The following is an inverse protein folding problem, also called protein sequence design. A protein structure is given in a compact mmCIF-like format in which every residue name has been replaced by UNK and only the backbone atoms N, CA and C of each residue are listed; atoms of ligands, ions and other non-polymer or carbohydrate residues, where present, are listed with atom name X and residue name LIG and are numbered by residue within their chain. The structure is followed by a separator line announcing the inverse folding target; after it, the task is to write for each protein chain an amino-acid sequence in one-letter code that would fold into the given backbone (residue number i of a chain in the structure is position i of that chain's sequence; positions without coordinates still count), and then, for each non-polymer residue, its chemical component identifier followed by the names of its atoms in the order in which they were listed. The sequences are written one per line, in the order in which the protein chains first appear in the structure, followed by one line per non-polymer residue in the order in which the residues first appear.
data_IF_348032510304
#
_entry.id   IF_348032510304
#
_cell.length_a   1.000
_cell.length_b   1.000
_cell.length_c   1.000
_cell.angle_alpha   90.00
_cell.angle_beta   90.00
_cell.angle_gamma   90.00
#
_symmetry.space_group_name_H-M   'P 1'
#
loop_
_entity.id
_entity.type
_entity.pdbx_description
1 polymer ?
#
# COMPACT_ATOMS: atom_id res chain seq x y z
N UNK A 1 -8.13 4.08 -14.46
CA UNK A 1 -8.90 3.57 -14.63
C UNK A 1 -8.94 2.13 -15.72
N UNK A 2 -8.49 2.58 -17.19
CA UNK A 2 -8.06 1.29 -18.02
C UNK A 2 -6.96 -0.26 -17.36
N UNK A 3 -5.74 0.63 -16.52
CA UNK A 3 -4.97 -0.61 -15.75
C UNK A 3 -5.92 -1.54 -14.60
N UNK A 4 -6.87 -1.09 -13.60
CA UNK A 4 -7.32 -2.11 -12.65
C UNK A 4 -8.11 -2.85 -13.29
N UNK A 5 -8.98 -2.45 -14.70
CA UNK A 5 -9.62 -3.04 -15.46
C UNK A 5 -9.10 -4.26 -16.04
N UNK A 6 -7.95 -4.03 -16.93
CA UNK A 6 -7.40 -5.46 -17.41
C UNK A 6 -6.87 -6.14 -16.40
N UNK A 7 -6.30 -6.14 -14.85
CA UNK A 7 -6.07 -6.79 -14.02
C UNK A 7 -7.67 -7.74 -13.67
N UNK A 8 -8.28 -7.24 -14.02
CA UNK A 8 -9.93 -7.88 -13.88
C UNK A 8 -10.20 -8.60 -15.45
N UNK A 9 -9.83 -8.53 -16.78
CA UNK A 9 -10.28 -8.91 -17.59
C UNK A 9 -11.23 -7.74 -18.55
N UNK A 10 -11.01 -6.76 -17.96
CA UNK A 10 -12.21 -5.54 -18.46
C UNK A 10 -12.07 -5.22 -19.41
N UNK A 11 -12.21 -5.56 -20.67
CA UNK A 11 -11.96 -5.04 -21.50
C UNK A 11 -12.79 -3.57 -22.25
N UNK A 12 -11.97 -2.34 -22.29
CA UNK A 12 -12.77 -1.09 -22.67
C UNK A 12 -13.44 -1.34 -23.80
N UNK A 13 -14.90 -1.63 -24.44
CA UNK A 13 -15.23 -1.05 -26.44
C UNK A 13 -14.67 0.67 -26.16
N UNK A 14 -14.73 0.53 -27.57
CA UNK A 14 -14.11 2.04 -28.04
C UNK A 14 -15.61 3.29 -27.95
N UNK A 15 -16.86 2.62 -27.29
CA UNK A 15 -17.73 3.09 -27.09
C UNK A 15 -18.88 3.09 -25.46
N UNK A 16 -17.99 2.50 -25.13
CA UNK A 16 -18.65 1.99 -23.08
C UNK A 16 -18.79 3.68 -22.31
N UNK A 17 -19.60 3.69 -22.11
CA UNK A 17 -19.82 4.72 -20.87
C UNK A 17 -19.07 4.22 -19.78
N UNK A 18 -18.55 5.06 -19.02
CA UNK A 18 -17.51 4.61 -17.67
C UNK A 18 -18.14 3.95 -16.71
N UNK A 19 -19.51 4.43 -16.49
CA UNK A 19 -20.83 4.12 -15.80
C UNK A 19 -20.75 2.64 -16.29
N UNK A 20 -21.04 2.34 -17.30
CA UNK A 20 -21.27 0.90 -17.84
C UNK A 20 -19.60 0.27 -17.69
N UNK A 21 -19.18 0.51 -17.96
CA UNK A 21 -17.38 0.36 -17.63
C UNK A 21 -17.01 -0.10 -16.14
N UNK A 22 -17.13 0.41 -15.01
CA UNK A 22 -17.81 0.31 -13.85
C UNK A 22 -18.32 -0.53 -13.27
N UNK A 23 -19.93 -0.33 -13.77
CA UNK A 23 -20.15 -2.07 -13.26
C UNK A 23 -19.36 -2.98 -13.96
N UNK A 24 -19.43 -3.19 -14.89
CA UNK A 24 -18.92 -4.57 -15.30
C UNK A 24 -17.35 -4.69 -14.53
N UNK A 25 -16.82 -3.74 -14.03
CA UNK A 25 -15.85 -4.20 -13.27
C UNK A 25 -16.28 -5.13 -11.26
N UNK A 26 -16.91 -4.13 -11.24
CA UNK A 26 -18.03 -4.46 -9.98
C UNK A 26 -18.40 -5.79 -9.90
N UNK A 27 -19.28 -6.14 -10.95
CA UNK A 27 -19.77 -7.30 -11.49
C UNK A 27 -18.49 -8.52 -11.37
N UNK A 28 -17.34 -8.37 -12.04
CA UNK A 28 -16.44 -9.26 -12.29
C UNK A 28 -15.61 -9.37 -10.97
N UNK A 29 -15.78 -8.79 -9.82
CA UNK A 29 -15.29 -8.89 -8.32
C UNK A 29 -16.15 -9.63 -7.78
N UNK A 30 -17.22 -9.39 -7.80
CA UNK A 30 -18.19 -9.60 -6.80
C UNK A 30 -18.66 -11.37 -6.87
N UNK A 31 -18.36 -11.84 -8.58
CA UNK A 31 -18.45 -13.06 -9.29
C UNK A 31 -17.13 -13.84 -8.85
N UNK A 32 -16.24 -12.83 -8.28
CA UNK A 32 -15.04 -13.88 -8.14
C UNK A 32 -14.45 -14.17 -6.85
N UNK A 33 -15.21 -13.47 -5.97
CA UNK A 33 -15.00 -13.48 -4.53
C UNK A 33 -15.60 -14.81 -3.96
N UNK A 34 -14.91 -15.41 -3.32
CA UNK A 34 -15.28 -16.46 -1.97
C UNK A 34 -15.14 -16.85 -1.30
N UNK A 35 -15.98 -17.25 -0.35
CA UNK A 35 -15.65 -17.18 1.33
C UNK A 35 -14.60 -17.59 1.69
N UNK A 36 -13.98 -16.86 2.72
CA UNK A 36 -12.51 -17.11 3.04
C UNK A 36 -11.66 -16.72 2.09
N UNK A 37 -11.82 -15.63 1.23
CA UNK A 37 -10.61 -15.13 0.26
C UNK A 37 -10.64 -13.48 0.76
N UNK A 38 -9.67 -13.10 0.28
CA UNK A 38 -8.76 -11.36 0.04
C UNK A 38 -8.82 -11.16 -0.90
N UNK A 39 -9.52 -9.93 -1.01
CA UNK A 39 -9.44 -9.20 -2.36
C UNK A 39 -8.37 -8.02 -1.80
N UNK A 40 -7.28 -7.73 -2.18
CA UNK A 40 -6.61 -6.81 -2.50
C UNK A 40 -6.41 -6.03 -3.42
N UNK A 41 -6.77 -4.67 -3.34
CA UNK A 41 -6.47 -3.70 -4.56
C UNK A 41 -5.32 -2.80 -4.07
N UNK A 42 -4.27 -2.60 -4.81
CA UNK A 42 -3.40 -1.81 -4.79
C UNK A 42 -3.51 -0.52 -6.14
N UNK A 43 -3.36 0.49 -5.59
CA UNK A 43 -2.88 1.63 -6.98
C UNK A 43 -1.89 2.72 -6.11
N UNK A 44 -1.26 2.84 -7.58
CA UNK A 44 0.11 3.94 -7.35
C UNK A 44 -0.51 5.03 -7.75
N UNK A 45 -0.42 6.16 -7.46
CA UNK A 45 -0.69 7.77 -7.79
C UNK A 45 0.76 8.37 -7.35
N UNK A 46 1.15 8.85 -8.76
CA UNK A 46 1.97 9.78 -8.93
C UNK A 46 1.95 11.19 -9.28
N UNK A 47 2.06 12.09 -8.18
CA UNK A 47 1.91 13.35 -8.68
C UNK A 47 0.08 13.68 -8.62
N UNK A 48 -1.00 13.22 -7.89
CA UNK A 48 -2.14 13.56 -7.72
C UNK A 48 -3.25 15.31 -8.30
N UNK A 49 -3.49 15.12 -9.54
CA UNK A 49 -3.21 16.71 -9.97
C UNK A 49 -5.17 17.13 -9.42
N UNK A 50 -5.09 18.35 -9.16
CA UNK A 50 -6.77 18.99 -8.96
C UNK A 50 -7.51 18.46 -9.74
N UNK A 51 -7.36 18.18 -11.17
CA UNK A 51 -7.96 17.77 -12.16
C UNK A 51 -8.00 16.75 -11.77
N UNK A 52 -7.34 15.56 -10.87
CA UNK A 52 -7.22 14.31 -11.19
C UNK A 52 -8.33 13.54 -10.76
N UNK A 53 -9.90 13.65 -11.40
CA UNK A 53 -11.27 12.72 -10.92
C UNK A 53 -10.93 11.11 -10.62
N UNK A 54 -9.73 10.60 -10.66
CA UNK A 54 -9.61 9.24 -10.25
C UNK A 54 -9.78 9.10 -9.00
N UNK A 55 -9.20 9.50 -8.23
CA UNK A 55 -9.89 9.46 -6.77
C UNK A 55 -11.31 9.41 -6.15
N UNK A 56 -11.93 10.77 -6.80
CA UNK A 56 -13.41 10.54 -6.10
C UNK A 56 -14.13 9.34 -7.40
N UNK A 57 -14.05 8.87 -8.25
CA UNK A 57 -14.59 8.04 -9.45
C UNK A 57 -14.28 6.92 -8.44
N UNK A 58 -13.00 6.36 -7.91
CA UNK A 58 -12.79 5.00 -7.20
C UNK A 58 -13.26 4.97 -5.74
N UNK A 59 -13.66 6.35 -5.24
CA UNK A 59 -14.56 6.25 -4.19
C UNK A 59 -16.13 6.04 -4.46
N UNK A 60 -16.63 7.20 -5.15
CA UNK A 60 -17.95 7.22 -5.18
C UNK A 60 -18.01 6.56 -6.15
N UNK A 61 -18.19 5.93 -7.39
CA UNK A 61 -18.20 5.39 -8.60
C UNK A 61 -18.02 3.76 -8.75
N UNK A 62 -16.92 3.23 -7.75
CA UNK A 62 -16.00 2.43 -7.45
C UNK A 62 -16.30 1.50 -6.30
N UNK A 63 -15.52 1.97 -5.67
CA UNK A 63 -15.49 1.96 -4.33
C UNK A 63 -17.00 1.57 -3.41
N UNK A 64 -17.68 2.36 -3.27
CA UNK A 64 -18.79 2.64 -2.15
C UNK A 64 -19.80 1.55 -3.14
N UNK A 65 -20.32 0.88 -4.40
CA UNK A 65 -21.08 0.64 -4.79
C UNK A 65 -20.56 -0.76 -4.77
N UNK A 66 -19.07 -1.47 -5.16
CA UNK A 66 -18.08 -2.80 -4.60
C UNK A 66 -19.13 -2.93 -3.12
N UNK A 67 -18.94 -2.25 -2.52
CA UNK A 67 -18.72 -2.63 -1.01
C UNK A 67 -20.72 -2.52 -0.53
N UNK A 68 -21.35 -1.41 -1.33
CA UNK A 68 -22.85 -2.17 -0.83
C UNK A 68 -23.31 -3.59 -1.76
N UNK A 69 -22.53 -3.42 -2.93
CA UNK A 69 -23.46 -4.31 -3.13
C UNK A 69 -22.42 -6.41 -2.77
N UNK A 70 -21.37 -6.24 -1.91
CA UNK A 70 -21.01 -7.03 -1.47
C UNK A 70 -21.45 -7.14 -0.11
N UNK A 71 -22.10 -6.13 0.53
CA UNK A 71 -23.00 -6.67 1.92
C UNK A 71 -24.33 -6.63 1.57
N UNK A 72 -24.77 -6.66 0.34
CA UNK A 72 -25.90 -7.32 -0.29
C UNK A 72 -26.18 -8.52 -0.34
N UNK A 73 -24.97 -9.17 -0.90
CA UNK A 73 -24.55 -10.96 -1.47
C UNK A 73 -24.05 -11.45 0.50
N UNK A 74 -23.18 -10.89 0.86
CA UNK A 74 -23.03 -11.56 1.98
C UNK A 74 -23.82 -11.60 3.34
N UNK A 75 -24.85 -10.47 3.02
CA UNK A 75 -26.28 -10.52 4.38
C UNK A 75 -27.31 -11.88 4.22
N UNK A 76 -26.75 -12.64 2.79
CA UNK A 76 -27.28 -13.73 2.45
C UNK A 76 -26.85 -15.22 2.83
N UNK A 77 -25.17 -15.25 2.43
CA UNK A 77 -24.33 -16.21 3.73
C UNK A 77 -23.88 -15.87 4.57
N UNK A 78 -22.63 -17.18 5.15
CA UNK A 78 -22.07 -16.24 6.53
C UNK A 78 -20.67 -16.33 5.44
N UNK A 79 -20.10 -15.33 4.94
CA UNK A 79 -18.78 -15.65 4.04
C UNK A 79 -17.91 -14.45 4.81
N UNK A 80 -16.51 -14.88 5.21
CA UNK A 80 -15.22 -13.99 5.59
C UNK A 80 -14.79 -13.43 4.87
N UNK A 81 -15.34 -13.03 3.35
CA UNK A 81 -14.37 -11.92 2.95
C UNK A 81 -14.45 -11.16 2.77
N UNK A 82 -12.46 -10.64 3.02
CA UNK A 82 -12.39 -9.53 3.17
C UNK A 82 -11.87 -8.54 1.94
N UNK A 83 -11.97 -7.09 2.35
CA UNK A 83 -11.43 -6.25 1.00
C UNK A 83 -10.60 -5.46 1.46
N UNK A 84 -9.62 -5.45 1.18
CA UNK A 84 -8.69 -4.23 1.68
C UNK A 84 -7.93 -3.70 -0.17
N UNK A 85 -8.45 -2.14 0.39
CA UNK A 85 -8.06 -1.00 -0.85
C UNK A 85 -6.92 -0.48 -0.28
N UNK A 86 -5.70 0.05 -1.19
CA UNK A 86 -4.67 0.85 -0.42
C UNK A 86 -4.12 1.36 -1.93
N UNK A 87 -4.06 2.82 -1.67
CA UNK A 87 -4.01 4.23 -2.78
C UNK A 87 -2.66 4.66 -2.08
N UNK A 88 -1.40 4.38 -2.75
CA UNK A 88 0.04 4.69 -2.07
C UNK A 88 -0.48 6.49 -3.35
N UNK A 89 0.48 7.01 -2.77
CA UNK A 89 0.18 8.53 -3.43
C UNK A 89 1.69 8.90 -3.16
N UNK A 90 2.37 9.22 -3.98
CA UNK A 90 3.99 10.44 -3.94
C UNK A 90 3.61 11.30 -3.95
N UNK A 91 3.29 12.30 -2.73
CA UNK A 91 3.29 14.11 -2.63
C UNK A 91 1.89 13.94 -1.71
N UNK A 92 1.80 14.99 -1.63
CA UNK A 92 0.53 15.63 -0.92
C UNK A 92 -0.62 15.28 -2.42
N UNK A 93 -1.87 14.75 -1.69
CA UNK A 93 -3.09 15.29 -2.19
C UNK A 93 -3.81 16.42 -1.68
N UNK A 94 -3.66 17.49 -3.13
CA UNK A 94 -4.42 18.37 -2.62
C UNK A 94 -6.10 18.33 -2.16
N UNK A 95 -5.88 19.11 -1.41
CA UNK A 95 -7.36 19.56 -0.20
C UNK A 95 -8.56 19.43 -1.39
N UNK A 96 -8.28 19.81 -2.25
CA UNK A 96 -9.62 19.93 -3.35
C UNK A 96 -9.84 18.55 -4.05
N UNK A 97 -9.17 17.90 -4.38
CA UNK A 97 -9.29 16.58 -4.42
C UNK A 97 -9.97 15.45 -4.17
N UNK A 98 -10.38 15.72 -2.65
CA UNK A 98 -11.24 14.48 -2.00
C UNK A 98 -11.80 15.71 -1.01
N UNK A 99 -13.35 15.61 -0.89
CA UNK A 99 -13.97 16.14 -0.34
C UNK A 99 -13.76 15.93 1.05
N UNK A 100 -14.10 16.32 2.35
CA UNK A 100 -13.57 16.05 3.58
C UNK A 100 -15.21 15.08 4.34
N UNK A 101 -16.02 15.04 3.68
CA UNK A 101 -17.08 13.44 3.76
C UNK A 101 -16.56 12.57 3.40
N UNK A 102 -15.98 12.32 2.90
CA UNK A 102 -15.19 10.96 2.12
C UNK A 102 -14.19 10.64 3.20
N UNK A 103 -13.61 11.12 3.94
CA UNK A 103 -12.85 10.31 5.09
C UNK A 103 -13.58 10.21 6.76
N UNK A 104 -12.98 8.91 7.06
CA UNK A 104 -12.90 8.67 8.36
C UNK A 104 -12.78 10.05 9.71
N UNK A 105 -13.65 9.75 10.49
CA UNK A 105 -12.71 10.61 11.69
C UNK A 105 -12.06 10.40 12.41
N UNK A 106 -11.23 11.09 13.00
CA UNK A 106 -9.94 10.94 13.06
C UNK A 106 -9.60 9.27 14.73
N UNK A 107 -10.82 9.21 14.78
CA UNK A 107 -10.96 7.88 15.97
C UNK A 107 -11.46 6.87 15.24
N UNK A 108 -10.22 5.61 15.74
CA UNK A 108 -10.58 4.60 15.51
C UNK A 108 -12.23 3.80 15.39
N UNK A 109 -12.72 4.50 16.86
CA UNK A 109 -14.20 4.07 16.32
C UNK A 109 -15.15 4.47 15.31
N UNK A 110 -14.45 5.93 15.03
CA UNK A 110 -15.20 6.31 13.18
C UNK A 110 -14.74 5.49 12.53
N UNK A 111 -14.46 4.72 12.31
CA UNK A 111 -13.92 3.64 10.91
C UNK A 111 -15.08 3.43 10.35
N UNK A 112 -14.60 4.15 8.92
CA UNK A 112 -16.08 3.71 8.10
C UNK A 112 -15.63 2.93 6.56
N UNK A 113 -15.78 1.73 6.58
CA UNK A 113 -15.58 1.02 5.08
C UNK A 113 -15.81 1.79 4.13
N UNK A 114 -16.57 2.55 4.47
CA UNK A 114 -17.20 3.60 3.13
C UNK A 114 -16.39 4.77 2.75
N UNK A 115 -15.35 4.92 3.63
CA UNK A 115 -14.57 6.23 3.92
C UNK A 115 -12.50 5.73 3.63
N UNK A 116 -11.95 7.36 3.23
CA UNK A 116 -11.18 6.71 3.12
C UNK A 116 -10.42 7.12 4.77
N UNK A 117 -9.53 5.95 4.87
CA UNK A 117 -8.41 6.32 6.78
C UNK A 117 -7.31 6.60 5.36
N UNK A 118 -7.19 8.07 6.36
CA UNK A 118 -5.49 8.31 6.09
C UNK A 118 -5.04 8.15 6.69
N UNK A 119 -3.66 7.32 6.23
CA UNK A 119 -2.29 6.80 6.79
C UNK A 119 -1.25 7.98 6.79
N UNK A 120 -0.92 9.06 7.02
CA UNK A 120 0.62 9.87 6.54
C UNK A 120 1.54 9.22 7.16
N UNK A 121 2.75 8.90 6.52
CA UNK A 121 3.49 8.55 6.65
C UNK A 121 4.63 9.78 6.37
N UNK A 122 4.77 9.93 7.81
CA UNK A 122 5.75 10.81 8.24
C UNK A 122 7.42 10.25 8.10
N UNK A 123 8.14 11.62 8.30
CA UNK A 123 9.49 11.44 7.90
C UNK A 123 10.21 10.44 9.19
N UNK A 124 11.38 9.43 9.14
CA UNK A 124 11.48 8.59 9.94
C UNK A 124 12.98 9.17 10.61
N UNK A 125 12.90 9.01 11.78
CA UNK A 125 14.29 9.73 12.85
C UNK A 125 15.58 8.43 12.52
N UNK A 126 16.41 8.97 12.45
CA UNK A 126 18.00 7.72 12.66
C UNK A 126 17.33 6.61 13.32
N UNK A 127 16.85 7.23 14.89
CA UNK A 127 16.56 6.43 15.88
C UNK A 127 15.22 5.49 15.29
N UNK A 128 14.20 5.67 14.58
CA UNK A 128 13.66 4.36 14.37
C UNK A 128 13.80 3.81 13.18
N UNK A 129 14.77 4.52 12.32
CA UNK A 129 15.41 3.31 11.47
C UNK A 129 16.12 2.54 12.36
N UNK A 130 17.25 3.14 13.38
CA UNK A 130 18.01 2.05 14.44
C UNK A 130 17.15 0.71 14.56
N UNK A 131 16.02 1.29 15.32
CA UNK A 131 15.35 0.47 16.15
C UNK A 131 14.59 -0.54 14.82
N UNK A 132 13.99 -0.14 13.98
CA UNK A 132 13.87 -0.80 12.89
C UNK A 132 14.67 -2.17 12.39
N UNK A 133 16.22 -1.53 12.03
CA UNK A 133 17.14 -2.43 12.11
C UNK A 133 17.20 -3.60 12.94
N UNK A 134 17.31 -3.11 14.60
CA UNK A 134 17.41 -4.02 15.80
C UNK A 134 16.36 -5.18 15.41
N UNK A 135 15.03 -4.70 15.50
CA UNK A 135 13.90 -5.34 15.77
C UNK A 135 13.50 -6.22 14.71
N UNK A 136 13.52 -5.68 13.62
CA UNK A 136 12.44 -6.76 12.12
C UNK A 136 13.53 -6.93 11.20
N UNK A 137 14.80 -6.15 10.93
CA UNK A 137 15.62 -6.63 10.15
C UNK A 137 15.59 -8.03 9.87
N UNK A 138 16.43 -8.93 10.92
CA UNK A 138 16.78 -10.15 11.15
C UNK A 138 18.64 -9.99 10.93
N UNK A 139 18.77 -8.65 11.14
CA UNK A 139 20.32 -8.54 10.89
C UNK A 139 20.88 -8.91 12.21
N UNK A 140 20.31 -8.95 13.49
CA UNK A 140 21.03 -9.59 14.50
C UNK A 140 20.78 -11.31 14.49
N UNK A 141 20.32 -11.44 13.65
CA UNK A 141 20.32 -13.35 13.58
C UNK A 141 21.54 -13.36 13.76
N UNK A 142 22.00 -14.84 14.51
CA UNK A 142 23.32 -14.98 14.80
C UNK A 142 23.96 -15.61 13.52
N UNK A 143 23.49 -15.89 12.27
CA UNK A 143 23.62 -15.88 10.91
C UNK A 143 24.33 -15.05 10.30
N UNK A 144 23.80 -13.73 10.25
CA UNK A 144 24.37 -12.87 9.60
C UNK A 144 25.61 -11.91 10.88
N UNK A 145 24.92 -11.81 12.21
CA UNK A 145 25.46 -11.70 13.07
C UNK A 145 26.35 -10.03 13.34
N UNK A 146 25.12 -9.02 12.56
CA UNK A 146 25.69 -7.47 12.84
C UNK A 146 25.78 -7.32 14.24
N UNK A 147 27.09 -6.65 14.24
CA UNK A 147 26.88 -5.68 15.83
C UNK A 147 26.11 -4.79 16.13
N UNK A 148 26.36 -4.22 16.91
CA UNK A 148 25.45 -3.25 17.36
C UNK A 148 26.06 -1.52 16.82
N UNK A 149 27.30 -1.58 16.74
CA UNK A 149 28.22 -0.68 16.03
C UNK A 149 28.21 -0.69 14.36
N UNK A 150 28.02 -1.77 13.89
CA UNK A 150 27.81 -1.74 12.17
C UNK A 150 26.38 -1.70 12.11
N UNK A 151 24.94 -1.52 12.97
CA UNK A 151 23.78 -1.33 12.85
C UNK A 151 23.53 0.06 12.94
N UNK A 152 24.00 0.63 13.60
CA UNK A 152 24.38 1.71 14.03
C UNK A 152 24.72 2.82 13.06
N UNK A 153 25.59 2.38 12.25
CA UNK A 153 26.57 3.24 11.24
C UNK A 153 25.86 3.16 10.05
N UNK A 154 25.03 2.07 9.77
CA UNK A 154 24.02 1.80 8.93
C UNK A 154 22.81 2.15 9.32
N UNK A 155 22.08 2.70 10.18
CA UNK A 155 20.80 3.62 10.51
C UNK A 155 21.59 5.02 10.06
N UNK A 156 22.26 5.48 10.76
CA UNK A 156 23.22 6.57 10.42
C UNK A 156 23.23 7.23 8.59
N UNK A 157 23.69 5.59 7.81
CA UNK A 157 24.05 6.26 6.32
C UNK A 157 22.48 6.09 5.75
N UNK A 158 21.51 5.19 6.12
CA UNK A 158 20.36 5.57 5.56
C UNK A 158 19.87 6.91 5.97
N UNK A 159 19.74 7.17 6.82
CA UNK A 159 19.22 8.32 7.67
C UNK A 159 19.81 9.98 6.38
N UNK A 160 21.23 9.40 6.43
CA UNK A 160 21.56 10.99 5.52
C UNK A 160 21.62 10.57 4.16
N UNK A 161 21.00 9.36 3.79
CA UNK A 161 20.84 8.52 2.06
C UNK A 161 19.55 9.10 1.78
N UNK A 162 18.92 9.24 2.56
CA UNK A 162 17.36 9.48 2.68
C UNK A 162 16.91 11.00 2.91
N UNK A 163 17.79 12.01 2.65
CA UNK A 163 17.10 13.09 2.54
C UNK A 163 16.67 13.87 4.50
N UNK A 164 17.12 13.00 5.56
CA UNK A 164 16.37 13.27 6.64
C UNK A 164 15.22 12.00 6.89
N UNK A 165 15.19 10.87 6.19
CA UNK A 165 14.35 10.22 7.04
C UNK A 165 13.23 10.08 5.81
N UNK A 166 12.97 10.34 4.84
CA UNK A 166 11.99 10.92 3.42
C UNK A 166 11.90 9.30 3.55
N UNK A 167 10.68 8.70 4.16
CA UNK A 167 9.86 7.06 3.95
C UNK A 167 10.24 6.70 2.55
N UNK A 168 9.84 6.69 1.43
CA UNK A 168 10.15 6.38 0.06
C UNK A 168 11.33 5.94 -0.19
N UNK A 169 12.62 6.72 0.38
CA UNK A 169 13.87 6.70 0.54
C UNK A 169 14.32 6.26 1.37
N UNK A 170 14.10 6.00 2.46
CA UNK A 170 14.57 5.06 3.77
C UNK A 170 14.03 3.93 3.24
N UNK A 171 13.18 3.09 2.51
CA UNK A 171 12.73 2.24 1.71
C UNK A 171 13.49 1.36 0.82
N UNK A 172 14.35 2.40 0.01
CA UNK A 172 14.93 2.47 -1.23
C UNK A 172 16.34 2.00 -0.60
N UNK A 173 16.76 2.91 0.28
CA UNK A 173 18.12 2.55 1.21
C UNK A 173 17.98 1.49 1.81
N UNK A 174 17.37 1.13 2.32
CA UNK A 174 16.78 -0.45 3.56
C UNK A 174 17.29 -1.47 2.66
N UNK A 175 16.39 -1.68 1.39
CA UNK A 175 16.79 -2.81 0.63
C UNK A 175 17.72 -2.54 0.11
N UNK A 176 18.38 -1.50 -0.58
CA UNK A 176 20.13 -1.68 -1.16
C UNK A 176 21.10 -1.62 0.02
N UNK A 177 21.00 -1.91 1.58
CA UNK A 177 21.80 -2.72 2.55
C UNK A 177 21.57 -3.56 3.16
N UNK A 178 20.42 -3.76 2.69
CA UNK A 178 20.02 -5.29 3.19
C UNK A 178 20.13 -6.00 1.87
N UNK A 179 20.72 -6.24 0.97
CA UNK A 179 20.94 -6.82 -0.37
C UNK A 179 22.34 -7.04 -0.25
N UNK A 180 23.41 -5.94 0.13
CA UNK A 180 24.60 -5.63 -0.07
C UNK A 180 25.18 -6.73 1.19
N UNK A 181 24.39 -6.69 2.42
CA UNK A 181 25.00 -7.23 3.59
C UNK A 181 24.39 -8.91 3.28
N UNK A 182 23.49 -9.57 2.51
CA UNK A 182 23.38 -10.58 2.87
C UNK A 182 24.45 -11.03 1.60
N UNK A 183 24.55 -10.24 0.52
CA UNK A 183 25.54 -11.11 -0.48
C UNK A 183 27.20 -11.32 -0.02
N UNK A 184 27.25 -10.08 0.46
CA UNK A 184 28.71 -10.08 1.29
C UNK A 184 29.15 -11.29 2.32
N UNK A 185 27.87 -11.66 3.09
CA UNK A 185 28.00 -12.58 4.23
C UNK A 185 27.68 -14.15 3.26
N UNK A 186 26.71 -14.18 2.64
CA UNK A 186 27.09 -15.57 1.79
C UNK A 186 28.71 -15.72 1.23
N UNK A 187 29.14 -14.87 0.33
CA UNK A 187 30.48 -14.68 -0.05
C UNK A 187 31.09 -15.28 1.02
N UNK A 188 31.53 -15.24 2.01
CA UNK A 188 32.24 -15.51 3.23
C UNK A 188 32.18 -17.01 3.44
N UNK A 189 30.77 -17.12 3.63
CA UNK A 189 30.56 -18.45 3.91
C UNK A 189 30.84 -19.75 2.99
N UNK A 190 30.83 -19.02 1.54
CA UNK A 190 31.41 -20.22 0.43
C UNK A 190 32.55 -20.35 0.45
N UNK A 191 33.72 -19.47 1.17
CA UNK A 191 34.98 -19.22 0.62
C UNK A 191 35.43 -20.10 2.10
N UNK A 192 34.79 -20.57 3.59
CA UNK A 192 35.21 -21.22 4.48
C UNK A 192 34.82 -22.72 4.34
N UNK A 193 34.45 -23.39 3.13
CA UNK A 193 34.33 -24.79 3.59
C UNK A 193 34.85 -25.68 2.05
#
# INVERSE_FOLDING_TARGET
MDYLANQFGVRRNNSTDIQEYTTNIIEKICNSLYCGQILFIYVELYSPDVEDTFLVWFIKQLWNPLISRLLEQLSNQDPSIRVLAVIAVDGQVPEDCLPQDLYCGCRPEDFDSTKILEIPLETWTEEEIRNWLFNFSGLTDPKIGLSISEINRMAKSIFAASYGGLPARVYDELKKQLKDVINYKFEQYSISQ
#
